data_IF_508687753092
#
_entry.id   IF_508687753092
#
_cell.length_a   1.000
_cell.length_b   1.000
_cell.length_c   1.000
_cell.angle_alpha   90.00
_cell.angle_beta   90.00
_cell.angle_gamma   90.00
#
_symmetry.space_group_name_H-M   'P 1'
#
loop_
_entity.id
_entity.type
_entity.pdbx_description
1 polymer ?
#
# COMPACT_ATOMS: atom_id res chain seq x y z
N UNK A 1 -11.04 -5.14 -23.73
CA UNK A 1 -11.60 -6.34 -23.24
C UNK A 1 -9.88 -6.60 -22.21
N UNK A 2 -10.63 -6.83 -20.96
CA UNK A 2 -9.46 -7.68 -20.04
C UNK A 2 -9.26 -8.76 -20.27
N UNK A 3 -7.81 -9.09 -20.50
CA UNK A 3 -8.18 -10.67 -20.87
C UNK A 3 -7.88 -11.07 -19.55
N UNK A 4 -8.50 -12.14 -19.04
CA UNK A 4 -8.09 -13.35 -18.05
C UNK A 4 -6.98 -13.69 -18.24
N UNK A 5 -5.94 -13.19 -18.09
CA UNK A 5 -4.40 -13.47 -17.65
C UNK A 5 -4.30 -14.72 -16.38
N UNK A 6 -4.94 -15.91 -16.58
CA UNK A 6 -4.79 -16.56 -15.12
C UNK A 6 -3.32 -16.70 -15.13
N UNK A 7 -2.49 -15.86 -14.77
CA UNK A 7 -0.57 -16.21 -13.96
C UNK A 7 -0.57 -15.64 -12.88
N UNK A 8 -1.47 -15.92 -11.89
CA UNK A 8 -0.57 -15.88 -10.45
C UNK A 8 -0.38 -17.35 -10.23
N UNK A 9 0.41 -17.32 -9.53
CA UNK A 9 1.26 -18.78 -9.07
C UNK A 9 1.12 -18.76 -7.76
N UNK A 10 1.46 -19.69 -7.33
CA UNK A 10 1.64 -20.01 -5.90
C UNK A 10 0.12 -19.86 -5.28
N UNK A 11 0.46 -19.52 -3.98
CA UNK A 11 -0.79 -19.36 -3.11
C UNK A 11 -1.50 -18.20 -3.47
N UNK A 12 -1.69 -17.35 -4.73
CA UNK A 12 -2.84 -16.52 -4.68
C UNK A 12 -3.43 -17.09 -6.14
N UNK A 13 -3.09 -18.20 -6.51
CA UNK A 13 -3.58 -18.79 -7.67
C UNK A 13 -5.47 -18.77 -7.96
N UNK A 14 -6.08 -18.76 -6.48
CA UNK A 14 -7.48 -18.86 -6.13
C UNK A 14 -8.05 -17.95 -6.32
N UNK A 15 -7.33 -16.57 -6.29
CA UNK A 15 -7.93 -15.26 -5.97
C UNK A 15 -8.31 -14.63 -7.54
N UNK A 16 -9.03 -13.99 -7.54
CA UNK A 16 -10.02 -13.47 -8.65
C UNK A 16 -8.92 -12.02 -8.94
N UNK A 17 -8.50 -12.61 -10.32
CA UNK A 17 -7.73 -11.03 -10.38
C UNK A 17 -7.55 -10.85 -11.98
N UNK A 18 -7.69 -10.08 -12.85
CA UNK A 18 -6.54 -9.46 -14.17
C UNK A 18 -5.86 -8.71 -13.86
N UNK A 19 -5.06 -9.00 -14.94
CA UNK A 19 -4.02 -7.91 -15.25
C UNK A 19 -4.38 -6.46 -16.02
N UNK A 20 -4.09 -5.55 -15.33
CA UNK A 20 -4.74 -3.89 -15.72
C UNK A 20 -4.24 -3.61 -17.04
N UNK A 21 -2.84 -4.08 -17.51
CA UNK A 21 -2.19 -3.47 -18.76
C UNK A 21 -1.11 -4.47 -18.96
N UNK A 22 -0.74 -4.75 -20.46
CA UNK A 22 0.38 -5.44 -20.68
C UNK A 22 1.53 -5.68 -19.98
N UNK A 23 2.27 -5.05 -19.44
CA UNK A 23 3.47 -5.07 -18.59
C UNK A 23 3.04 -4.30 -17.25
N UNK A 24 2.15 -3.53 -16.57
CA UNK A 24 2.19 -3.11 -15.09
C UNK A 24 0.78 -3.13 -14.47
N UNK A 25 0.56 -3.91 -13.60
CA UNK A 25 -0.86 -3.23 -12.84
C UNK A 25 -1.37 -4.86 -12.60
N UNK A 26 -2.12 -5.08 -11.80
CA UNK A 26 -2.84 -6.32 -11.38
C UNK A 26 -4.09 -6.27 -10.60
N UNK A 27 -5.21 -6.37 -11.04
CA UNK A 27 -6.36 -5.62 -10.07
C UNK A 27 -6.98 -7.44 -9.70
N UNK A 28 -7.12 -7.17 -8.28
CA UNK A 28 -8.26 -7.83 -7.74
C UNK A 28 -9.47 -7.41 -7.82
N UNK A 29 -10.20 -7.48 -8.21
CA UNK A 29 -11.35 -6.91 -8.55
C UNK A 29 -13.04 -7.52 -7.49
N UNK A 30 -12.53 -8.95 -7.07
CA UNK A 30 -13.59 -9.19 -6.18
C UNK A 30 -13.52 -8.65 -4.58
N UNK A 31 -14.75 -7.95 -4.47
CA UNK A 31 -14.72 -7.54 -2.85
C UNK A 31 -14.45 -8.81 -1.99
N UNK A 32 -14.56 -9.77 -2.26
CA UNK A 32 -14.36 -11.07 -1.13
C UNK A 32 -12.99 -10.89 -0.56
N UNK A 33 -12.35 -10.43 -1.94
CA UNK A 33 -10.32 -10.66 -1.52
C UNK A 33 -10.25 -9.61 -0.37
N UNK A 34 -10.09 -9.67 0.63
CA UNK A 34 -9.65 -8.61 1.72
C UNK A 34 -8.35 -9.16 1.81
N UNK A 35 -7.27 -7.67 2.64
CA UNK A 35 -6.27 -7.83 2.73
C UNK A 35 -5.81 -8.29 4.36
N UNK A 36 -6.94 -7.58 5.12
CA UNK A 36 -7.00 -8.04 6.61
C UNK A 36 -7.38 -9.84 6.87
N UNK A 37 -8.12 -10.17 5.89
CA UNK A 37 -8.44 -11.91 5.89
C UNK A 37 -6.90 -12.51 5.58
N UNK A 38 -6.34 -11.72 4.27
CA UNK A 38 -5.06 -12.47 3.94
C UNK A 38 -3.69 -12.69 4.96
N UNK A 39 -3.80 -11.44 5.87
CA UNK A 39 -3.12 -11.46 7.15
C UNK A 39 -3.13 -12.06 8.26
N UNK A 40 -4.21 -12.96 8.16
CA UNK A 40 -5.19 -13.40 9.54
C UNK A 40 -4.99 -15.57 8.91
N UNK A 41 -4.90 -15.19 7.86
CA UNK A 41 -5.11 -17.02 7.03
C UNK A 41 -3.93 -17.73 7.85
N UNK A 42 -3.99 -18.97 7.93
CA UNK A 42 -3.07 -19.93 8.27
C UNK A 42 -1.44 -19.81 7.86
N UNK A 43 -1.76 -19.49 6.58
CA UNK A 43 -0.76 -19.23 5.47
C UNK A 43 -0.33 -18.07 5.48
N UNK A 44 -0.56 -17.06 6.02
CA UNK A 44 -0.05 -15.60 6.13
C UNK A 44 0.94 -15.49 5.32
N UNK A 45 2.12 -15.78 5.80
CA UNK A 45 3.59 -15.29 5.78
C UNK A 45 3.44 -16.02 4.25
N UNK A 46 2.93 -17.29 3.63
CA UNK A 46 3.33 -17.23 1.97
C UNK A 46 2.42 -16.63 1.12
N UNK A 47 1.29 -15.99 1.17
CA UNK A 47 0.12 -15.69 0.78
C UNK A 47 0.89 -14.01 0.32
N UNK A 48 1.79 -13.32 1.77
CA UNK A 48 2.27 -12.04 1.37
C UNK A 48 3.25 -11.95 1.10
N UNK A 49 4.31 -13.02 1.11
CA UNK A 49 5.44 -13.36 -0.04
C UNK A 49 5.14 -13.38 -1.45
N UNK A 50 3.90 -14.16 -1.87
CA UNK A 50 4.04 -14.02 -3.06
C UNK A 50 2.97 -12.84 -3.68
N UNK A 51 2.47 -12.48 -2.70
CA UNK A 51 1.47 -11.10 -2.94
C UNK A 51 3.22 -9.61 -3.02
N UNK A 52 4.62 -9.70 -2.26
CA UNK A 52 5.48 -8.85 -2.25
C UNK A 52 6.00 -9.37 -3.74
N UNK A 53 6.09 -10.49 -4.23
CA UNK A 53 6.50 -11.16 -5.27
C UNK A 53 6.15 -10.43 -6.67
N UNK A 54 4.61 -10.95 -6.28
CA UNK A 54 3.76 -10.49 -7.54
C UNK A 54 3.77 -8.67 -7.53
N UNK A 55 3.59 -7.65 -6.53
CA UNK A 55 4.26 -6.32 -6.61
C UNK A 55 4.97 -6.17 -7.37
N UNK A 56 6.57 -6.68 -7.15
CA UNK A 56 7.70 -6.64 -7.16
C UNK A 56 7.42 -6.72 -9.17
N UNK A 57 6.93 -8.08 -9.73
CA UNK A 57 6.83 -8.31 -10.82
C UNK A 57 6.14 -7.33 -11.83
N UNK A 58 4.82 -6.58 -11.32
CA UNK A 58 3.96 -6.36 -12.02
C UNK A 58 4.18 -4.77 -11.54
N UNK A 59 5.05 -3.96 -10.63
CA UNK A 59 4.81 -2.70 -10.05
C UNK A 59 3.75 -2.45 -9.06
N UNK A 60 2.62 -2.37 -9.63
CA UNK A 60 1.57 -2.12 -8.91
C UNK A 60 0.75 -3.23 -9.30
N UNK A 61 -0.28 -3.13 -7.59
CA UNK A 61 -1.45 -4.38 -6.99
C UNK A 61 -2.73 -3.42 -6.87
N UNK A 62 -3.84 -3.40 -7.62
CA UNK A 62 -5.12 -2.87 -6.92
C UNK A 62 -5.97 -3.85 -6.15
N UNK A 63 -6.78 -3.42 -4.81
CA UNK A 63 -7.53 -4.44 -4.38
C UNK A 63 -8.82 -3.25 -4.44
N UNK A 64 -10.08 -3.94 -4.36
CA UNK A 64 -11.78 -2.65 -4.48
C UNK A 64 -12.41 -2.99 -2.86
N UNK A 65 -12.64 -1.98 -2.49
CA UNK A 65 -13.68 -1.92 -1.23
C UNK A 65 -12.76 -2.96 0.05
N UNK A 66 -11.11 -2.12 -0.14
CA UNK A 66 -11.00 -2.94 1.49
C UNK A 66 -11.37 -2.64 2.62
N UNK A 67 -11.76 -3.23 4.00
CA UNK A 67 -11.83 -3.48 5.27
C UNK A 67 -10.70 -3.40 6.06
N UNK A 68 -9.69 -2.25 5.62
CA UNK A 68 -9.01 -2.22 6.29
C UNK A 68 -8.11 -1.20 7.34
N UNK A 69 -8.04 -0.98 8.70
CA UNK A 69 -7.69 -0.04 9.32
C UNK A 69 -6.01 0.52 9.15
N UNK A 70 -6.12 1.65 9.76
CA UNK A 70 -4.50 2.42 9.37
C UNK A 70 -3.57 1.58 9.97
N UNK A 71 -3.66 1.03 11.17
CA UNK A 71 -2.87 0.19 12.18
C UNK A 71 -2.42 -1.41 11.28
N UNK A 72 -3.50 -1.68 10.68
CA UNK A 72 -3.46 -2.92 10.01
C UNK A 72 -2.55 -2.51 8.89
N UNK A 73 -2.60 -1.75 8.09
CA UNK A 73 -1.84 -1.32 6.93
C UNK A 73 -0.96 -0.65 6.81
N UNK A 74 0.13 -0.44 8.08
CA UNK A 74 0.93 -0.01 8.89
C UNK A 74 1.99 -1.70 8.90
N UNK A 75 1.33 -2.48 9.27
CA UNK A 75 1.43 -3.79 10.14
C UNK A 75 1.65 -4.53 8.53
N UNK A 76 0.88 -4.45 7.94
CA UNK A 76 0.75 -5.31 6.47
C UNK A 76 2.21 -4.22 5.50
N UNK A 77 2.45 -3.05 5.43
CA UNK A 77 3.73 -2.33 4.66
C UNK A 77 4.82 -3.21 5.38
N UNK A 78 4.99 -3.09 6.67
CA UNK A 78 6.18 -3.50 7.93
C UNK A 78 6.30 -5.33 7.12
N UNK A 79 4.76 -6.30 7.08
CA UNK A 79 5.23 -7.29 7.01
C UNK A 79 5.52 -7.96 5.17
N UNK A 80 5.27 -7.11 4.22
CA UNK A 80 5.59 -7.24 2.74
C UNK A 80 6.87 -7.11 2.95
N UNK A 81 7.81 -5.82 3.27
CA UNK A 81 9.18 -5.77 3.37
C UNK A 81 9.79 -6.73 3.89
N UNK A 82 9.83 -7.36 5.02
CA UNK A 82 10.51 -8.46 5.86
C UNK A 82 10.21 -9.70 4.86
N UNK A 83 9.05 -10.43 4.78
CA UNK A 83 9.12 -11.35 3.85
C UNK A 83 10.01 -11.46 2.34
N UNK A 84 9.72 -10.12 1.90
CA UNK A 84 10.70 -10.09 0.43
C UNK A 84 12.32 -9.38 0.77
N UNK A 85 12.40 -9.74 2.41
CA UNK A 85 14.27 -9.70 2.29
C UNK A 85 14.51 -8.37 2.26
N UNK A 86 14.06 -7.72 3.09
CA UNK A 86 14.34 -6.10 3.45
C UNK A 86 15.24 -5.56 4.60
N UNK A 87 16.55 -5.30 4.66
CA UNK A 87 17.31 -5.07 6.06
C UNK A 87 16.70 -4.89 6.86
N UNK A 88 17.44 -5.00 8.01
CA UNK A 88 16.23 -5.25 9.33
C UNK A 88 16.25 -3.40 9.92
N UNK A 89 17.19 -2.97 9.47
CA UNK A 89 17.40 -1.37 9.52
C UNK A 89 16.10 -0.92 9.15
N UNK A 90 15.80 -1.27 7.63
CA UNK A 90 14.79 -0.28 6.84
C UNK A 90 13.04 -0.63 7.59
N UNK A 91 13.03 0.25 8.53
CA UNK A 91 11.48 0.17 8.75
C UNK A 91 10.62 1.32 7.88
N UNK A 92 9.59 0.97 8.69
CA UNK A 92 8.66 2.40 7.57
C UNK A 92 9.47 3.54 7.97
N UNK A 93 9.26 4.00 6.48
CA UNK A 93 9.66 5.74 6.27
C UNK A 93 8.72 6.41 6.74
N UNK A 94 9.32 7.65 7.81
CA UNK A 94 8.85 8.90 8.29
C UNK A 94 9.11 10.22 7.20
N UNK A 95 7.97 10.49 6.51
CA UNK A 95 9.10 11.71 5.56
C UNK A 95 9.34 13.04 6.53
N UNK A 96 10.51 13.72 6.60
CA UNK A 96 10.86 14.96 6.85
C UNK A 96 9.86 15.84 7.25
N UNK A 97 9.51 16.48 6.75
CA UNK A 97 8.35 17.12 6.99
C UNK A 97 6.62 16.87 7.81
N UNK A 98 6.69 15.12 8.04
CA UNK A 98 5.63 14.43 9.03
C UNK A 98 5.94 15.32 10.32
N UNK A 99 4.46 15.92 10.79
CA UNK A 99 4.40 16.20 11.53
C UNK A 99 4.05 15.25 13.08
N UNK A 100 5.05 15.28 13.96
CA UNK A 100 5.07 14.35 15.40
C UNK A 100 3.78 13.86 16.03
N UNK A 101 2.82 15.13 15.80
CA UNK A 101 1.45 15.37 16.49
C UNK A 101 0.58 15.00 15.44
N UNK A 102 0.73 14.02 14.56
CA UNK A 102 -0.52 13.65 13.54
C UNK A 102 -1.38 12.82 14.73
N UNK A 103 -2.30 12.51 14.60
CA UNK A 103 -3.30 11.24 15.41
C UNK A 103 -2.81 9.84 14.86
N UNK A 104 -2.65 9.81 13.47
CA UNK A 104 -2.27 8.93 12.95
C UNK A 104 -0.75 8.62 12.61
N UNK A 105 -0.19 9.08 13.61
CA UNK A 105 1.42 8.83 13.64
C UNK A 105 2.20 9.28 12.56
N UNK A 106 3.66 9.54 12.62
CA UNK A 106 3.91 10.14 11.39
C UNK A 106 4.78 9.80 10.23
N UNK A 107 4.10 8.29 10.44
CA UNK A 107 4.53 7.56 9.70
C UNK A 107 3.44 7.50 8.14
N UNK A 108 2.39 7.94 8.22
CA UNK A 108 1.09 7.98 8.13
C UNK A 108 1.08 10.01 7.32
N UNK A 109 1.09 10.09 5.77
CA UNK A 109 1.03 10.87 5.14
C UNK A 109 -0.61 11.22 4.64
N UNK A 110 -1.28 12.16 4.99
CA UNK A 110 -2.54 12.70 4.55
C UNK A 110 -2.51 13.34 3.52
N UNK A 111 -3.07 12.88 2.46
CA UNK A 111 -3.08 13.17 1.37
C UNK A 111 -4.75 14.09 0.92
N UNK A 112 -5.12 15.32 0.89
CA UNK A 112 -6.22 16.05 0.68
C UNK A 112 -6.28 16.95 -0.45
N UNK A 113 -7.07 16.96 -1.48
CA UNK A 113 -6.85 17.48 -2.43
C UNK A 113 -7.59 19.12 -1.93
N UNK A 114 -8.07 19.36 -0.88
CA UNK A 114 -8.33 20.45 -0.23
C UNK A 114 -7.56 21.06 0.62
N UNK A 115 -6.20 20.59 1.08
CA UNK A 115 -5.31 21.02 2.38
C UNK A 115 -4.06 20.38 1.53
N UNK A 116 -3.73 20.08 0.21
CA UNK A 116 -2.69 19.98 -0.21
C UNK A 116 -1.55 18.91 0.83
N UNK A 117 -0.53 18.58 0.53
CA UNK A 117 0.43 17.60 1.69
C UNK A 117 0.45 18.42 2.71
N UNK A 118 0.33 17.63 4.29
CA UNK A 118 0.09 18.57 5.49
C UNK A 118 1.95 19.01 5.47
N UNK A 119 2.38 20.12 5.41
CA UNK A 119 3.43 21.09 4.59
C UNK A 119 3.73 21.41 6.48
N UNK A 120 4.94 20.79 7.74
CA UNK A 120 4.93 21.66 8.92
C UNK A 120 5.81 23.01 8.19
N UNK A 121 4.54 24.18 8.98
CA UNK A 121 5.44 25.53 9.15
C UNK A 121 5.16 26.79 8.06
N UNK A 122 4.00 26.02 7.17
CA UNK A 122 3.33 27.36 6.39
C UNK A 122 2.49 27.90 7.04
N UNK A 123 2.86 28.71 7.10
CA UNK A 123 1.82 30.00 7.80
C UNK A 123 1.04 30.42 6.77
N UNK A 124 -0.21 30.58 6.15
CA UNK A 124 -0.86 30.59 5.37
C UNK A 124 -1.57 31.90 5.48
N UNK A 125 -0.38 32.94 4.69
CA UNK A 125 -0.45 34.58 4.50
C UNK A 125 0.49 35.60 4.14
N UNK A 126 2.06 34.78 4.02
CA UNK A 126 3.08 35.23 4.11
C UNK A 126 3.13 35.66 2.89
N UNK A 127 2.65 37.02 1.81
CA UNK A 127 2.96 37.18 0.54
C UNK A 127 4.56 37.29 0.29
N UNK A 128 5.09 36.77 -0.75
CA UNK A 128 6.42 36.82 -0.87
C UNK A 128 7.38 38.01 -1.69
N UNK A 129 6.23 39.38 -1.73
CA UNK A 129 6.63 40.45 -2.51
C UNK A 129 6.26 41.47 -0.99
N UNK A 130 6.42 42.36 -0.47
CA UNK A 130 6.60 43.32 -0.08
C UNK A 130 7.23 44.31 -1.07
N UNK A 131 6.32 45.24 -1.90
CA UNK A 131 6.68 46.28 -3.26
C UNK A 131 8.18 46.87 -2.76
#
# INVERSE_FOLDING_TARGET
MAVDTNSLRGSLSDLPAYDVTSHIGTRFYDSSVQLSKLMRAENADELLKDLATLVAHRGVVFFRDQDIPIDQQLVLAQRLGELSGKPASSKLHRHPISENTSELGAEVSVISSMGGISRAGLQQGRRAANG
#
